data_IF_617275951156
#
_entry.id   IF_617275951156
#
_cell.length_a   1.000
_cell.length_b   1.000
_cell.length_c   1.000
_cell.angle_alpha   90.00
_cell.angle_beta   90.00
_cell.angle_gamma   90.00
#
_symmetry.space_group_name_H-M   'P 1'
#
loop_
_entity.id
_entity.type
_entity.pdbx_description
1 polymer ?
#
# COMPACT_ATOMS: atom_id res chain seq x y z
N UNK A 1 23.53 2.65 2.79
CA UNK A 1 22.54 4.00 2.89
C UNK A 1 22.00 3.88 1.46
N UNK A 2 20.94 3.00 1.26
CA UNK A 2 20.44 2.96 -0.12
C UNK A 2 18.80 3.73 -0.35
N UNK A 3 19.03 4.68 -1.33
CA UNK A 3 17.77 5.32 -1.57
C UNK A 3 17.03 4.25 -2.29
N UNK A 4 15.71 4.00 -2.06
CA UNK A 4 14.66 3.55 -2.74
C UNK A 4 14.22 4.42 -3.63
N UNK A 5 14.48 4.72 -4.63
CA UNK A 5 13.76 6.21 -5.81
C UNK A 5 12.67 4.93 -6.68
N UNK A 6 11.40 5.31 -6.37
CA UNK A 6 10.26 5.18 -7.55
C UNK A 6 9.53 6.15 -7.89
N UNK A 7 10.27 6.06 -8.92
CA UNK A 7 9.88 7.44 -9.93
C UNK A 7 8.59 6.81 -10.99
N UNK A 8 7.48 7.52 -10.92
CA UNK A 8 6.22 7.18 -11.69
C UNK A 8 6.86 8.53 -12.82
N UNK A 9 6.56 7.33 -14.05
CA UNK A 9 6.30 8.12 -15.28
C UNK A 9 5.02 7.45 -15.56
N UNK A 10 3.99 8.27 -16.48
CA UNK A 10 3.32 8.08 -16.96
C UNK A 10 3.51 7.50 -17.86
N UNK A 11 2.99 5.53 -17.81
CA UNK A 11 2.94 4.43 -18.99
C UNK A 11 4.20 3.97 -19.15
N UNK A 12 6.04 4.09 -18.03
CA UNK A 12 6.99 2.87 -18.09
C UNK A 12 6.69 2.19 -17.41
N UNK A 13 7.29 1.20 -17.48
CA UNK A 13 7.93 0.16 -16.05
C UNK A 13 9.00 0.80 -15.72
N UNK A 14 9.43 1.07 -14.52
CA UNK A 14 10.30 1.70 -13.42
C UNK A 14 11.56 0.76 -13.94
N UNK A 15 12.85 0.79 -14.37
CA UNK A 15 13.79 -0.02 -14.19
C UNK A 15 13.90 -0.54 -13.40
N UNK A 16 14.75 -1.50 -13.12
CA UNK A 16 15.84 -2.32 -12.27
C UNK A 16 16.67 -1.71 -11.87
N UNK A 17 16.71 -1.18 -11.06
CA UNK A 17 18.01 -0.47 -10.38
C UNK A 17 18.56 -1.36 -9.10
N UNK A 18 19.50 -2.34 -9.91
CA UNK A 18 20.69 -2.74 -8.66
C UNK A 18 21.10 -2.29 -8.07
N UNK A 19 20.74 -2.48 -6.44
CA UNK A 19 21.98 -1.70 -5.21
C UNK A 19 23.06 -2.55 -5.38
N UNK A 20 24.59 -2.12 -5.05
CA UNK A 20 25.72 -3.25 -5.17
C UNK A 20 25.16 -4.56 -3.95
N UNK A 21 24.43 -4.18 -2.97
CA UNK A 21 24.04 -5.53 -2.31
C UNK A 21 23.03 -6.19 -3.14
N UNK A 22 22.65 -6.19 -4.27
CA UNK A 22 21.45 -7.17 -5.18
C UNK A 22 20.34 -6.80 -4.74
N UNK A 23 19.81 -5.70 -4.12
CA UNK A 23 18.82 -5.06 -3.94
C UNK A 23 17.84 -4.84 -4.86
N UNK A 24 16.64 -4.96 -5.29
CA UNK A 24 16.20 -4.26 -6.72
C UNK A 24 14.36 -4.30 -5.90
N UNK A 25 13.47 -3.18 -6.71
CA UNK A 25 12.43 -3.09 -6.79
C UNK A 25 12.24 -2.58 -8.10
N UNK A 26 10.72 -3.39 -8.76
CA UNK A 26 10.11 -2.71 -10.10
C UNK A 26 8.97 -3.01 -10.25
N UNK A 27 7.88 -1.96 -10.24
CA UNK A 27 6.94 -1.44 -10.10
C UNK A 27 5.79 -1.67 -11.54
N UNK A 28 5.04 -2.17 -11.60
CA UNK A 28 4.23 -2.31 -12.90
C UNK A 28 2.53 -1.93 -12.65
N UNK A 29 1.53 -1.67 -13.52
CA UNK A 29 0.21 -1.30 -13.16
C UNK A 29 0.07 -2.59 -14.17
N UNK A 30 -1.41 -3.09 -13.33
CA UNK A 30 -2.01 -4.67 -14.41
C UNK A 30 -2.50 -4.67 -15.51
N UNK A 31 -2.63 -4.93 -16.51
CA UNK A 31 -3.71 -4.91 -17.89
C UNK A 31 -4.62 -3.79 -17.28
N UNK A 32 -5.10 -3.30 -18.26
CA UNK A 32 -6.52 -2.38 -18.37
C UNK A 32 -7.28 -3.45 -18.08
N UNK A 33 -7.75 -4.53 -18.33
CA UNK A 33 -8.78 -5.33 -17.99
C UNK A 33 -8.84 -5.39 -16.21
N UNK A 34 -7.95 -5.11 -15.95
CA UNK A 34 -7.73 -5.57 -14.26
C UNK A 34 -7.86 -4.46 -13.53
N UNK A 35 -7.31 -2.89 -14.22
CA UNK A 35 -7.13 -1.42 -13.59
C UNK A 35 -8.30 -1.08 -12.60
N UNK A 36 -9.49 -1.87 -12.13
CA UNK A 36 -10.31 -1.60 -11.29
C UNK A 36 -10.20 -2.32 -9.93
N UNK A 37 -9.74 -3.61 -10.14
CA UNK A 37 -9.60 -4.69 -8.72
C UNK A 37 -8.00 -4.68 -8.66
N UNK A 38 -7.27 -4.04 -9.27
CA UNK A 38 -5.76 -4.43 -9.11
C UNK A 38 -5.17 -2.58 -8.89
N UNK A 39 -4.63 -2.28 -8.05
CA UNK A 39 -3.68 -0.67 -8.00
C UNK A 39 -2.69 -0.75 -8.67
N UNK A 40 -2.07 -1.67 -8.27
CA UNK A 40 -0.24 -1.95 -8.60
C UNK A 40 0.14 -3.41 -7.80
N UNK A 41 1.39 -3.82 -9.26
CA UNK A 41 2.44 -4.82 -8.59
C UNK A 41 3.43 -4.01 -8.13
N UNK A 42 4.22 -4.96 -7.52
CA UNK A 42 6.00 -4.15 -7.02
C UNK A 42 6.58 -5.92 -6.93
N UNK A 43 7.32 -6.01 -7.27
CA UNK A 43 8.40 -7.12 -7.45
C UNK A 43 9.31 -6.29 -6.65
N UNK A 44 10.12 -7.10 -5.33
CA UNK A 44 11.39 -6.85 -4.39
C UNK A 44 12.10 -7.82 -4.17
N UNK A 45 13.58 -7.90 -4.30
CA UNK A 45 14.57 -7.89 -3.52
C UNK A 45 15.01 -7.56 -2.11
N UNK A 46 15.40 -7.91 -1.12
CA UNK A 46 16.16 -6.69 -0.32
C UNK A 46 17.08 -7.69 1.08
N UNK A 47 17.97 -7.03 1.49
CA UNK A 47 18.51 -7.78 2.52
C UNK A 47 18.62 -7.24 3.90
N UNK A 48 18.09 -7.44 4.65
CA UNK A 48 17.81 -6.27 6.29
C UNK A 48 19.46 -7.36 7.10
N UNK A 49 20.45 -7.14 7.41
CA UNK A 49 21.68 -7.95 8.01
C UNK A 49 21.42 -7.78 9.40
N UNK A 50 20.28 -6.69 10.33
CA UNK A 50 20.19 -6.50 11.46
C UNK A 50 18.49 -6.47 11.31
N UNK A 51 17.71 -7.15 12.95
CA UNK A 51 16.38 -7.09 12.69
C UNK A 51 16.48 -5.52 12.70
N UNK A 52 15.52 -5.17 12.49
CA UNK A 52 14.82 -3.77 12.10
C UNK A 52 13.16 -3.86 11.98
N UNK A 53 12.75 -2.58 12.68
CA UNK A 53 11.45 -2.58 12.98
C UNK A 53 10.72 -2.00 11.56
N UNK A 54 9.68 -2.49 11.08
CA UNK A 54 9.25 -2.00 9.49
C UNK A 54 7.46 -1.50 10.53
N UNK A 55 7.21 -0.48 9.86
CA UNK A 55 5.49 -0.06 10.04
C UNK A 55 4.76 -0.38 8.67
N UNK A 56 3.74 -0.33 8.82
CA UNK A 56 2.74 -0.75 7.39
C UNK A 56 1.89 0.48 7.98
N UNK A 57 1.51 1.43 7.47
CA UNK A 57 0.64 2.74 7.24
C UNK A 57 -0.94 1.76 7.30
N UNK A 58 -1.45 2.96 8.05
CA UNK A 58 -3.52 2.39 8.37
C UNK A 58 -3.33 2.09 5.83
N UNK A 59 -4.23 1.26 5.82
CA UNK A 59 -4.64 1.05 4.28
C UNK A 59 -5.91 1.29 4.31
N UNK A 60 -6.04 1.75 2.69
CA UNK A 60 -7.64 1.54 2.52
C UNK A 60 -7.92 0.90 1.61
N UNK A 61 -6.73 -0.23 1.06
CA UNK A 61 -6.67 -1.49 0.07
C UNK A 61 -5.74 -2.51 0.82
N UNK A 62 -6.43 -3.81 0.52
CA UNK A 62 -5.46 -5.12 0.59
C UNK A 62 -4.34 -4.69 0.21
N UNK A 63 -3.51 -5.41 0.64
CA UNK A 63 -1.96 -5.76 0.56
C UNK A 63 -1.97 -7.17 0.50
N UNK A 64 -1.71 -7.97 -0.67
CA UNK A 64 -1.08 -9.06 -0.59
C UNK A 64 0.26 -9.03 -0.79
N UNK A 65 0.99 -9.95 -0.29
CA UNK A 65 2.81 -10.56 0.05
C UNK A 65 2.76 -11.53 -0.52
N UNK A 66 3.16 -11.67 -2.03
CA UNK A 66 3.61 -13.17 -2.08
C UNK A 66 5.04 -13.40 -1.92
N UNK A 67 5.34 -14.13 -0.85
CA UNK A 67 6.91 -14.30 -0.57
C UNK A 67 7.27 -15.68 -1.67
N UNK A 68 8.76 -15.07 -2.27
CA UNK A 68 9.16 -16.10 -3.17
C UNK A 68 9.88 -16.89 -2.53
N UNK A 69 10.69 -16.61 -1.52
CA UNK A 69 11.61 -17.30 -0.24
C UNK A 69 11.32 -16.83 1.40
N UNK A 70 11.68 -17.84 1.63
CA UNK A 70 11.14 -18.02 3.50
C UNK A 70 11.91 -16.58 4.31
N UNK A 71 10.83 -15.70 4.41
CA UNK A 71 11.16 -13.91 5.14
C UNK A 71 11.08 -14.78 6.53
N UNK A 72 12.06 -14.03 7.19
CA UNK A 72 12.24 -14.35 8.98
C UNK A 72 11.36 -12.59 9.17
N UNK A 73 10.26 -13.02 9.72
CA UNK A 73 9.52 -11.67 10.32
C UNK A 73 9.42 -12.35 11.51
N UNK A 74 9.06 -11.50 12.45
CA UNK A 74 8.71 -11.35 14.21
C UNK A 74 7.54 -10.51 14.16
N UNK A 75 7.20 -10.64 15.40
CA UNK A 75 6.07 -9.06 16.37
C UNK A 75 7.18 -8.25 16.60
N UNK A 76 6.88 -7.18 16.78
CA UNK A 76 7.47 -6.56 18.25
C UNK A 76 7.83 -6.96 19.70
N UNK A 77 7.11 -8.23 19.74
CA UNK A 77 7.31 -8.34 21.16
C UNK A 77 8.34 -9.48 20.95
N UNK A 78 9.22 -10.18 20.31
CA UNK A 78 10.27 -10.65 19.65
C UNK A 78 8.93 -12.31 19.31
N UNK A 79 7.81 -12.89 19.09
CA UNK A 79 6.77 -13.82 19.07
C UNK A 79 6.94 -13.82 17.16
N UNK A 80 7.34 -14.98 17.07
CA UNK A 80 7.10 -15.53 15.76
C UNK A 80 6.24 -15.03 14.54
N UNK A 81 5.99 -13.89 13.74
CA UNK A 81 4.89 -13.30 12.86
C UNK A 81 4.94 -15.24 12.18
N UNK A 82 3.99 -15.31 12.53
CA UNK A 82 4.02 -16.94 11.69
C UNK A 82 3.17 -16.61 10.25
N UNK A 83 3.35 -15.77 9.19
CA UNK A 83 2.35 -15.78 8.19
C UNK A 83 3.80 -15.44 6.38
N UNK A 84 4.06 -16.49 6.49
CA UNK A 84 4.11 -16.60 4.99
C UNK A 84 2.90 -16.08 3.74
N UNK A 85 3.74 -15.42 3.21
CA UNK A 85 2.58 -14.68 2.28
C UNK A 85 1.23 -13.80 2.54
N UNK A 86 1.22 -13.16 3.82
CA UNK A 86 0.61 -11.85 4.49
C UNK A 86 -0.21 -11.39 3.10
N UNK A 87 -1.47 -11.31 3.63
CA UNK A 87 -2.80 -10.31 2.91
C UNK A 87 -2.81 -9.89 4.48
N UNK A 88 -2.56 -8.54 4.44
CA UNK A 88 -3.01 -7.35 4.98
C UNK A 88 -4.48 -6.59 4.96
N UNK A 89 -4.99 -6.89 5.46
CA UNK A 89 -6.45 -6.33 5.12
C UNK A 89 -6.59 -4.40 5.62
N UNK A 90 -7.84 -3.80 4.91
CA UNK A 90 -7.93 -2.60 5.03
C UNK A 90 -7.78 -2.09 6.91
N UNK A 91 -7.06 -1.06 7.50
CA UNK A 91 -6.93 -0.56 8.84
C UNK A 91 -6.50 0.75 8.62
N UNK A 92 -7.62 1.61 9.91
CA UNK A 92 -7.53 1.99 10.52
C UNK A 92 -6.21 2.72 11.29
N UNK A 93 -5.08 1.81 11.84
CA UNK A 93 -4.28 1.85 12.28
C UNK A 93 -2.83 1.09 11.64
N UNK A 94 -1.94 1.61 12.21
CA UNK A 94 -0.41 1.42 11.99
C UNK A 94 -0.24 0.10 12.33
N UNK A 95 0.29 -0.73 11.47
CA UNK A 95 0.70 -2.02 12.05
C UNK A 95 2.29 -2.28 12.14
N UNK A 96 3.33 -2.74 13.14
CA UNK A 96 4.60 -3.08 13.32
C UNK A 96 5.07 -4.32 13.29
N UNK A 97 5.91 -4.39 12.57
CA UNK A 97 6.57 -6.27 12.55
C UNK A 97 8.52 -6.20 12.57
N UNK A 98 9.25 -6.38 13.19
CA UNK A 98 10.55 -7.20 12.73
C UNK A 98 10.43 -8.14 11.61
N UNK A 99 11.73 -7.45 10.68
CA UNK A 99 12.50 -8.29 9.87
C UNK A 99 13.38 -8.75 10.17
N UNK A 100 14.52 -9.66 9.47
CA UNK A 100 15.79 -9.88 8.95
C UNK A 100 15.94 -10.76 8.14
N UNK A 101 17.32 -10.46 7.57
CA UNK A 101 17.57 -11.52 6.49
C UNK A 101 16.91 -11.36 5.02
N UNK A 102 17.07 -12.10 4.21
CA UNK A 102 16.89 -11.80 2.83
C UNK A 102 15.31 -12.03 2.40
N UNK A 103 14.69 -11.11 2.05
CA UNK A 103 13.67 -11.14 1.56
C UNK A 103 13.24 -10.67 -0.05
N UNK A 104 12.24 -11.44 -0.75
CA UNK A 104 11.83 -11.71 -2.32
C UNK A 104 10.77 -12.30 -2.12
N UNK A 105 9.95 -11.04 -3.07
CA UNK A 105 8.52 -11.51 -3.34
C UNK A 105 7.70 -10.52 -4.25
N UNK A 106 6.70 -10.39 -3.72
CA UNK A 106 6.17 -9.99 -4.83
C UNK A 106 4.65 -9.61 -3.63
N UNK A 107 4.03 -8.29 -4.45
CA UNK A 107 3.13 -6.87 -3.50
C UNK A 107 2.34 -6.87 -4.89
N UNK A 108 0.60 -7.00 -4.03
CA UNK A 108 -0.14 -7.02 -4.76
C UNK A 108 -1.08 -6.17 -4.21
N UNK A 109 -1.41 -4.71 -4.82
CA UNK A 109 -2.72 -3.74 -3.93
C UNK A 109 -3.84 -4.00 -4.60
N UNK A 110 -4.76 -4.67 -3.89
CA UNK A 110 -5.83 -4.88 -4.96
C UNK A 110 -7.25 -3.83 -4.06
N UNK A 111 -7.52 -3.58 -5.16
CA UNK A 111 -9.05 -2.39 -4.19
C UNK A 111 -10.05 -3.44 -3.63
N UNK A 112 -10.29 -2.35 -2.58
CA UNK A 112 -11.40 -3.84 -2.01
C UNK A 112 -12.61 -4.35 -3.14
N UNK A 113 -12.81 -3.62 -3.98
CA UNK A 113 -13.68 -4.92 -5.10
C UNK A 113 -12.80 -6.15 -5.35
N UNK A 114 -11.54 -5.78 -5.91
CA UNK A 114 -10.70 -6.60 -6.18
C UNK A 114 -10.63 -7.35 -5.02
N UNK A 115 -10.05 -7.78 -3.98
CA UNK A 115 -10.49 -7.97 -2.86
C UNK A 115 -11.17 -9.19 -2.19
N UNK A 116 -12.57 -8.41 -2.38
CA UNK A 116 -13.80 -8.93 -2.62
C UNK A 116 -14.30 -10.07 -3.32
N UNK A 117 -13.62 -9.51 -4.83
CA UNK A 117 -13.69 -10.54 -5.72
C UNK A 117 -12.80 -11.71 -5.96
N UNK A 118 -11.49 -11.54 -5.81
CA UNK A 118 -10.50 -12.39 -5.21
C UNK A 118 -10.75 -13.11 -4.17
N UNK A 119 -10.94 -13.13 -2.75
CA UNK A 119 -11.37 -14.21 -1.81
C UNK A 119 -12.86 -14.18 -1.23
N UNK A 120 -13.60 -14.23 -1.90
CA UNK A 120 -15.67 -14.52 -2.07
C UNK A 120 -15.84 -14.02 -0.93
N UNK A 121 -15.33 -13.44 0.36
CA UNK A 121 -15.74 -13.46 1.41
C UNK A 121 -15.68 -11.54 1.69
N UNK A 122 -16.69 -11.22 2.82
CA UNK A 122 -16.90 -9.51 3.78
C UNK A 122 -15.29 -9.11 3.76
N UNK A 123 -15.04 -8.12 3.67
CA UNK A 123 -13.76 -7.97 3.65
C UNK A 123 -13.68 -7.27 5.10
N UNK A 124 -15.05 -7.15 5.78
CA UNK A 124 -14.84 -6.91 7.53
C UNK A 124 -13.48 -8.26 8.34
N UNK A 125 -13.81 -9.26 7.29
CA UNK A 125 -13.61 -10.70 8.07
C UNK A 125 -11.58 -10.63 8.31
N UNK A 126 -11.73 -9.62 7.43
CA UNK A 126 -9.44 -8.97 6.83
C UNK A 126 -9.56 -8.19 7.87
N UNK A 127 -10.42 -7.04 7.87
CA UNK A 127 -9.95 -5.95 8.51
C UNK A 127 -9.15 -5.95 9.58
N UNK A 128 -7.92 -4.69 9.65
CA UNK A 128 -7.13 -4.93 11.38
C UNK A 128 -6.32 -6.00 11.29
N UNK A 129 -6.73 -7.45 10.46
CA UNK A 129 -5.59 -8.15 10.61
C UNK A 129 -5.08 -8.97 9.58
N UNK A 130 -4.17 -9.62 9.61
CA UNK A 130 -3.47 -10.43 8.75
C UNK A 130 -3.59 -11.83 8.78
N UNK A 131 -3.83 -12.34 7.37
CA UNK A 131 -3.99 -13.89 7.28
C UNK A 131 -3.15 -14.27 6.21
N UNK A 132 -2.96 -15.48 6.04
CA UNK A 132 -1.94 -16.17 5.35
C UNK A 132 -3.01 -16.18 3.68
N UNK A 133 -2.00 -15.95 2.37
CA UNK A 133 -2.65 -16.41 1.07
C UNK A 133 -3.38 -17.60 0.57
N UNK A 134 -2.24 -18.54 1.91
CA UNK A 134 -2.86 -20.10 1.78
C UNK A 134 -4.47 -20.15 2.56
N UNK A 135 -4.43 -19.58 3.81
CA UNK A 135 -6.20 -19.29 4.64
C UNK A 135 -7.31 -19.16 3.56
N UNK A 136 -6.85 -18.13 2.28
CA UNK A 136 -8.15 -17.74 1.48
C UNK A 136 -8.11 -18.27 0.32
N UNK A 137 -6.66 -18.80 -0.24
CA UNK A 137 -6.69 -19.61 -1.87
C UNK A 137 -6.37 -20.91 -1.59
N UNK A 138 -5.91 -21.32 -0.77
CA UNK A 138 -5.48 -22.67 -0.65
C UNK A 138 -4.16 -23.35 -1.06
N UNK A 139 -4.84 -24.30 -2.17
CA UNK A 139 -4.12 -24.76 -3.72
C UNK A 139 -4.12 -23.99 -4.55
N UNK A 140 -4.76 -22.77 -4.85
CA UNK A 140 -4.54 -21.71 -5.58
C UNK A 140 -3.14 -21.05 -5.41
N UNK A 141 -3.16 -20.16 -4.00
CA UNK A 141 -1.92 -19.48 -3.28
C UNK A 141 -0.73 -20.29 -3.78
N UNK A 142 -0.91 -21.61 -3.90
CA UNK A 142 0.45 -22.53 -4.05
C UNK A 142 1.39 -22.56 -5.02
N UNK A 143 -0.12 -22.80 -6.14
CA UNK A 143 0.08 -23.32 -7.50
C UNK A 143 0.61 -21.91 -8.12
N UNK A 144 0.07 -20.34 -7.41
CA UNK A 144 0.69 -18.97 -7.79
C UNK A 144 1.94 -19.09 -7.69
N UNK A 145 2.34 -19.16 -6.42
CA UNK A 145 3.76 -18.49 -5.68
C UNK A 145 4.76 -20.16 -6.07
N UNK A 146 4.61 -20.93 -6.68
CA UNK A 146 5.70 -21.82 -7.29
C UNK A 146 5.63 -21.33 -8.74
N UNK A 147 4.70 -21.20 -10.16
CA UNK A 147 4.69 -20.40 -10.84
C UNK A 147 5.32 -19.06 -10.75
N UNK A 148 5.40 -18.47 -9.45
CA UNK A 148 6.16 -16.97 -9.83
C UNK A 148 7.59 -17.59 -9.23
N UNK A 149 7.63 -18.54 -8.42
CA UNK A 149 9.32 -18.77 -8.24
C UNK A 149 9.91 -18.92 -9.48
N UNK A 150 8.98 -19.74 -10.59
CA UNK A 150 9.76 -20.74 -11.60
C UNK A 150 10.09 -19.38 -12.81
N UNK A 151 9.17 -18.12 -12.83
CA UNK A 151 9.78 -17.25 -13.45
C UNK A 151 10.59 -16.47 -13.72
N UNK A 152 10.99 -16.28 -15.19
CA UNK A 152 12.43 -15.80 -15.44
C UNK A 152 13.16 -15.02 -14.74
N UNK A 153 11.92 -13.89 -14.72
CA UNK A 153 12.12 -12.38 -14.59
C UNK A 153 10.89 -11.52 -13.70
N UNK A 154 10.87 -10.06 -13.33
CA UNK A 154 9.76 -9.88 -13.03
C UNK A 154 8.62 -8.74 -13.64
N UNK A 155 8.82 -9.22 -15.11
CA UNK A 155 8.06 -8.73 -16.48
C UNK A 155 6.98 -10.34 -16.34
N UNK A 156 7.75 -11.90 -16.40
CA UNK A 156 7.09 -12.77 -16.15
C UNK A 156 6.11 -12.75 -15.30
N UNK A 157 6.80 -12.63 -14.20
CA UNK A 157 5.90 -12.50 -12.93
C UNK A 157 4.53 -11.98 -12.88
N UNK A 158 4.63 -10.62 -13.58
CA UNK A 158 3.45 -9.74 -13.56
C UNK A 158 2.66 -10.24 -14.59
N UNK A 159 3.08 -10.98 -15.86
CA UNK A 159 2.44 -11.57 -16.47
C UNK A 159 1.29 -12.79 -16.10
N UNK A 160 2.24 -13.51 -15.26
CA UNK A 160 1.29 -14.36 -14.59
C UNK A 160 0.24 -14.38 -13.63
N UNK A 161 0.52 -13.06 -13.02
CA UNK A 161 -0.46 -12.27 -12.46
C UNK A 161 -1.67 -11.84 -13.16
N UNK A 162 -1.37 -10.88 -13.86
CA UNK A 162 -2.26 -10.48 -14.94
C UNK A 162 -3.25 -12.00 -15.46
N UNK A 163 -2.63 -13.24 -16.03
CA UNK A 163 -3.32 -14.17 -16.38
C UNK A 163 -4.11 -14.91 -15.19
N UNK A 164 -3.37 -14.81 -13.81
CA UNK A 164 -4.33 -15.74 -12.85
C UNK A 164 -5.30 -14.48 -12.42
N UNK A 165 -5.31 -13.46 -11.80
CA UNK A 165 -5.99 -12.71 -11.56
C UNK A 165 -7.34 -12.23 -12.63
N UNK A 166 -6.89 -11.97 -13.66
CA UNK A 166 -8.08 -11.93 -14.64
C UNK A 166 -8.96 -13.29 -14.33
N UNK A 167 -8.23 -14.41 -14.37
CA UNK A 167 -9.29 -15.88 -14.70
C UNK A 167 -10.15 -15.47 -13.35
N UNK A 168 -9.88 -15.65 -12.55
CA UNK A 168 -10.23 -15.54 -10.73
C UNK A 168 -11.28 -14.08 -10.12
N UNK A 169 -10.93 -13.06 -10.87
CA UNK A 169 -11.97 -11.87 -10.52
C UNK A 169 -13.09 -11.82 -11.52
N UNK A 170 -12.47 -11.58 -12.90
CA UNK A 170 -13.36 -11.04 -13.81
C UNK A 170 -14.52 -12.27 -13.86
N UNK A 171 -14.99 -13.21 -13.42
CA UNK A 171 -16.03 -14.10 -13.83
C UNK A 171 -16.57 -14.02 -12.22
N UNK A 172 -16.55 -13.18 -11.20
CA UNK A 172 -16.83 -13.19 -10.00
C UNK A 172 -17.84 -12.20 -9.74
N UNK A 173 -18.55 -12.34 -8.97
CA UNK A 173 -19.59 -11.50 -8.57
C UNK A 173 -19.16 -10.06 -7.84
N UNK A 174 -19.63 -9.50 -8.49
CA UNK A 174 -18.93 -7.91 -8.41
C UNK A 174 -19.76 -7.03 -6.90
N UNK A 175 -18.84 -6.55 -6.30
CA UNK A 175 -19.41 -5.83 -5.53
C UNK A 175 -20.43 -4.59 -6.25
N UNK A 176 -21.48 -4.21 -5.05
CA UNK A 176 -22.68 -3.72 -5.09
C UNK A 176 -21.96 -2.13 -6.07
N UNK A 177 -22.39 -1.85 -7.15
CA UNK A 177 -22.11 -0.76 -7.81
C UNK A 177 -22.30 0.50 -6.93
N UNK A 178 -22.74 0.73 -5.97
CA UNK A 178 -22.61 2.29 -5.29
C UNK A 178 -22.22 2.05 -4.12
N UNK A 179 -21.76 0.78 -3.30
CA UNK A 179 -20.06 0.91 -2.41
C UNK A 179 -18.92 0.54 -3.12
N UNK A 180 -18.65 0.25 -4.55
CA UNK A 180 -17.73 0.52 -5.12
C UNK A 180 -17.29 2.13 -5.43
N UNK A 181 -18.48 2.74 -5.77
CA UNK A 181 -18.54 3.62 -5.92
C UNK A 181 -18.59 5.06 -4.75
N UNK A 182 -18.55 4.75 -3.88
CA UNK A 182 -18.70 5.25 -2.30
C UNK A 182 -17.13 5.07 -2.22
N UNK A 183 -16.48 4.19 -2.09
CA UNK A 183 -15.29 3.50 -2.28
C UNK A 183 -14.42 4.86 -2.57
N UNK A 184 -14.73 4.48 -4.31
CA UNK A 184 -13.84 5.66 -4.85
C UNK A 184 -14.00 7.24 -4.67
N UNK A 185 -15.17 7.43 -4.41
CA UNK A 185 -15.55 9.20 -4.05
C UNK A 185 -15.11 9.49 -2.84
N UNK A 186 -14.80 8.21 -1.69
CA UNK A 186 -14.05 8.74 -0.54
C UNK A 186 -12.80 8.57 -0.64
N UNK A 187 -12.38 8.08 -1.37
CA UNK A 187 -10.70 7.79 -1.29
C UNK A 187 -10.11 8.53 -2.82
N UNK A 188 -10.72 8.88 -3.85
CA UNK A 188 -10.11 9.99 -5.01
C UNK A 188 -11.00 11.48 -5.03
N UNK A 189 -11.37 11.31 -3.99
CA UNK A 189 -12.33 12.35 -4.67
C UNK A 189 -11.22 13.77 -3.78
N UNK A 190 -10.97 15.00 -4.41
CA UNK A 190 -10.23 16.11 -4.09
C UNK A 190 -11.48 16.83 -2.66
N UNK A 191 -12.63 16.73 -2.95
CA UNK A 191 -13.20 17.18 -1.80
C UNK A 191 -13.69 16.41 -0.95
N UNK A 192 -14.03 16.84 0.57
CA UNK A 192 -14.80 15.89 1.34
C UNK A 192 -16.24 15.53 0.91
N UNK A 193 -16.57 14.28 0.92
CA UNK A 193 -17.75 13.24 0.64
C UNK A 193 -18.40 13.96 1.62
N UNK A 194 -19.52 13.90 1.66
CA UNK A 194 -20.82 13.06 3.03
C UNK A 194 -21.19 12.25 2.91
N UNK A 195 -21.15 11.50 4.08
CA UNK A 195 -22.03 9.74 3.61
C UNK A 195 -22.95 10.38 3.72
N UNK A 196 -23.55 11.53 3.75
CA UNK A 196 -25.17 10.49 3.57
C UNK A 196 -25.54 11.32 1.89
N UNK A 197 -24.82 11.82 1.54
CA UNK A 197 -24.85 12.00 0.27
C UNK A 197 -24.44 10.20 -0.48
N UNK A 198 -23.34 9.76 -0.32
CA UNK A 198 -23.47 8.20 -0.79
C UNK A 198 -24.97 7.54 -0.47
N UNK A 199 -25.06 7.46 0.69
CA UNK A 199 -26.12 6.83 1.10
C UNK A 199 -27.47 7.03 0.09
N UNK A 200 -27.56 8.02 0.25
CA UNK A 200 -28.65 9.00 -0.98
C UNK A 200 -28.81 8.58 -2.17
N UNK A 201 -27.54 8.18 -3.07
CA UNK A 201 -27.41 7.77 -4.48
C UNK A 201 -26.95 6.48 -4.11
N UNK A 202 -26.98 5.58 -3.06
CA UNK A 202 -26.96 4.21 -2.95
C UNK A 202 -28.24 4.17 -2.97
N UNK A 203 -29.80 5.01 -2.49
CA UNK A 203 -30.76 4.92 -2.33
C UNK A 203 -30.90 3.83 -1.05
N UNK A 204 -30.13 4.25 -0.19
CA UNK A 204 -29.76 3.58 1.45
C UNK A 204 -30.45 5.24 2.21
N UNK A 205 -30.65 4.14 3.66
CA UNK A 205 -29.85 5.01 4.76
C UNK A 205 -28.91 5.49 5.22
N UNK A 206 -28.28 6.23 5.90
CA UNK A 206 -26.95 6.23 6.02
C UNK A 206 -26.69 5.22 7.22
N UNK A 207 -27.68 4.50 7.56
CA UNK A 207 -26.98 3.86 8.94
C UNK A 207 -27.28 2.47 7.71
N UNK A 208 -27.70 2.50 6.98
CA UNK A 208 -27.97 0.72 6.01
C UNK A 208 -26.91 0.85 4.75
N UNK A 209 -26.79 2.06 4.52
CA UNK A 209 -24.97 2.08 3.76
C UNK A 209 -24.04 1.69 4.66
N UNK A 210 -23.63 2.73 5.95
CA UNK A 210 -22.25 2.81 6.83
C UNK A 210 -22.78 0.99 6.96
N UNK A 211 -23.51 0.24 7.51
CA UNK A 211 -23.77 -0.67 7.86
C UNK A 211 -22.81 -2.12 6.73
N UNK A 212 -23.40 -1.45 5.57
CA UNK A 212 -23.33 -2.56 4.87
C UNK A 212 -21.87 -2.36 3.73
N UNK A 213 -21.59 -1.36 3.95
CA UNK A 213 -20.00 -0.60 3.30
C UNK A 213 -19.11 -1.03 4.13
N UNK A 214 -19.53 -0.80 5.44
CA UNK A 214 -18.27 -2.03 6.72
C UNK A 214 -18.28 -3.25 6.14
N UNK A 215 -18.93 -3.84 6.45
CA UNK A 215 -19.39 -4.99 6.31
C UNK A 215 -18.18 -5.40 4.73
N UNK A 216 -18.85 -4.93 3.46
CA UNK A 216 -18.38 -5.00 1.79
C UNK A 216 -16.82 -5.12 1.92
N UNK A 217 -16.30 -3.97 2.50
CA UNK A 217 -15.00 -2.90 2.19
C UNK A 217 -14.15 -2.95 3.53
N UNK A 218 -14.61 -3.46 4.63
CA UNK A 218 -13.53 -4.04 5.92
C UNK A 218 -13.76 -2.76 6.45
N UNK A 219 -14.07 -1.45 6.47
CA UNK A 219 -14.09 -0.19 7.08
C UNK A 219 -14.89 0.57 6.78
N UNK A 220 -15.80 1.54 8.01
CA UNK A 220 -16.88 2.49 7.98
C UNK A 220 -16.06 3.97 6.65
N UNK A 221 -17.36 3.89 6.68
CA UNK A 221 -16.98 5.37 5.14
C UNK A 221 -16.39 6.65 5.88
N UNK A 222 -16.66 7.01 6.99
CA UNK A 222 -15.75 7.88 7.44
C UNK A 222 -14.24 7.51 8.11
N UNK A 223 -13.67 6.07 8.32
CA UNK A 223 -12.47 5.88 8.33
C UNK A 223 -11.91 5.91 7.50
N UNK A 224 -12.12 4.85 5.88
CA UNK A 224 -11.85 5.52 4.79
C UNK A 224 -11.52 6.74 4.57
N UNK A 225 -12.83 7.44 4.43
CA UNK A 225 -12.20 9.04 4.31
C UNK A 225 -11.14 9.50 5.08
N UNK A 226 -11.21 9.31 6.39
CA UNK A 226 -9.87 9.39 7.28
C UNK A 226 -8.40 9.47 6.59
N UNK A 227 -8.15 7.93 6.63
CA UNK A 227 -6.85 7.08 5.95
C UNK A 227 -6.78 7.85 4.37
N UNK A 228 -7.45 7.88 3.84
CA UNK A 228 -7.80 9.07 2.63
C UNK A 228 -6.87 10.03 2.15
N UNK A 229 -7.64 10.71 3.20
CA UNK A 229 -7.17 12.33 3.40
C UNK A 229 -5.90 12.41 4.35
N UNK A 230 -5.13 11.73 4.94
CA UNK A 230 -4.04 11.27 5.18
C UNK A 230 -3.11 10.83 4.43
N UNK A 231 -3.54 10.03 3.48
CA UNK A 231 -2.39 9.65 2.14
C UNK A 231 -2.65 10.63 1.47
N UNK A 232 -3.96 11.76 1.27
CA UNK A 232 -3.60 12.91 0.44
C UNK A 232 -2.72 13.68 0.89
N UNK A 233 -2.35 14.03 2.35
CA UNK A 233 -1.40 14.67 2.83
C UNK A 233 -0.12 14.02 2.94
N UNK A 234 0.15 12.71 2.98
CA UNK A 234 1.66 12.32 2.51
C UNK A 234 1.91 12.85 1.17
N UNK A 235 1.18 12.75 0.27
CA UNK A 235 1.35 12.53 -0.67
C UNK A 235 1.93 14.21 -1.53
N UNK A 236 1.46 15.10 -0.92
CA UNK A 236 1.56 16.56 -0.95
C UNK A 236 2.82 16.70 -0.36
N UNK A 237 3.09 16.09 0.88
CA UNK A 237 4.41 16.57 1.88
C UNK A 237 5.63 16.10 1.37
N UNK A 238 5.16 15.02 0.43
CA UNK A 238 6.30 14.32 -0.02
C UNK A 238 6.76 14.33 -1.19
N UNK A 239 5.74 15.47 -1.89
CA UNK A 239 6.01 15.95 -3.55
C UNK A 239 7.32 16.97 -3.20
N UNK A 240 7.41 17.16 -4.83
CA UNK A 240 8.57 18.05 -5.49
C UNK A 240 8.76 19.52 -4.35
N UNK A 241 7.30 20.06 -4.03
CA UNK A 241 7.16 21.41 -3.62
C UNK A 241 6.20 21.54 -2.59
N UNK A 242 6.56 20.67 -1.34
CA UNK A 242 5.57 20.49 -0.20
C UNK A 242 5.56 21.68 0.71
N UNK A 243 4.01 22.00 0.67
CA UNK A 243 3.45 23.07 1.50
C UNK A 243 3.77 23.54 2.58
N UNK A 244 4.11 24.38 2.88
CA UNK A 244 3.62 24.33 4.91
C UNK A 244 2.77 24.10 5.35
N UNK A 245 3.30 23.49 6.78
CA UNK A 245 2.07 22.23 7.63
C UNK A 245 0.94 23.23 7.89
N UNK A 246 0.62 23.94 7.73
CA UNK A 246 -0.57 24.93 8.19
C UNK A 246 -1.49 25.05 6.65
N UNK A 247 -0.71 25.36 5.61
CA UNK A 247 -1.57 25.46 4.54
C UNK A 247 -1.81 23.90 4.10
N UNK A 248 -1.05 22.78 4.61
CA UNK A 248 -1.02 21.21 4.07
C UNK A 248 -2.36 20.88 4.77
N UNK A 249 -2.61 21.44 6.45
CA UNK A 249 -3.62 20.94 6.74
C UNK A 249 -4.79 21.52 6.26
N UNK A 250 -5.11 23.19 5.79
CA UNK A 250 -6.17 23.44 4.89
C UNK A 250 -6.32 22.43 3.85
N UNK A 251 -5.50 22.45 2.95
CA UNK A 251 -5.32 21.43 1.64
C UNK A 251 -6.37 20.06 1.57
N UNK A 252 -5.79 19.88 2.62
CA UNK A 252 -6.07 18.18 3.16
C UNK A 252 -7.80 18.32 3.58
N UNK A 253 -8.31 19.23 4.37
CA UNK A 253 -9.67 19.42 4.89
C UNK A 253 -9.46 19.35 5.94
N UNK A 254 -8.24 19.19 7.02
CA UNK A 254 -8.19 19.27 8.62
C UNK A 254 -8.47 20.79 9.11
N UNK A 255 -8.81 20.90 10.51
CA UNK A 255 -9.51 22.14 11.08
C UNK A 255 -8.01 22.84 11.13
N UNK A 256 -6.86 22.30 11.35
CA UNK A 256 -5.78 23.07 11.89
C UNK A 256 -4.27 21.60 11.88
N UNK A 257 -3.26 22.57 12.03
CA UNK A 257 -2.20 21.45 12.26
C UNK A 257 -2.25 20.86 13.05
N UNK A 258 -2.85 20.63 14.28
CA UNK A 258 -3.20 20.21 15.66
C UNK A 258 -3.65 18.61 15.05
N UNK A 259 -4.25 19.17 14.52
CA UNK A 259 -5.72 17.67 13.63
C UNK A 259 -4.54 16.60 12.79
N UNK A 260 -3.83 17.35 12.03
CA UNK A 260 -3.16 16.90 11.14
C UNK A 260 -2.20 15.98 11.96
N UNK A 261 -1.67 16.48 12.90
CA UNK A 261 -0.62 15.73 13.26
C UNK A 261 -1.30 14.60 14.19
N UNK A 262 -2.23 15.14 14.88
CA UNK A 262 -3.06 13.84 15.67
C UNK A 262 -3.62 12.16 14.66
N UNK A 263 -3.79 13.06 13.34
CA UNK A 263 -4.07 11.66 12.28
C UNK A 263 -3.06 11.06 11.98
N UNK A 264 -1.63 11.88 11.87
CA UNK A 264 -0.52 10.81 11.38
C UNK A 264 -0.06 10.01 12.45
N UNK A 265 -0.06 10.57 13.42
CA UNK A 265 0.14 9.74 14.42
C UNK A 265 -0.51 8.70 14.86
N UNK A 266 -1.59 8.79 15.05
CA UNK A 266 -2.96 7.58 14.96
C UNK A 266 -2.69 6.41 13.52
N UNK A 267 -2.39 6.95 12.05
CA UNK A 267 -2.76 6.31 10.88
C UNK A 267 -0.98 6.14 10.77
N UNK A 268 -0.33 6.58 11.24
CA UNK A 268 1.14 6.52 10.52
C UNK A 268 2.25 6.06 11.84
N UNK A 269 1.76 6.38 12.59
CA UNK A 269 2.78 5.55 13.51
C UNK A 269 3.60 7.37 14.27
N UNK A 270 3.52 8.26 13.18
CA UNK A 270 4.75 9.16 13.42
C UNK A 270 3.82 10.98 12.76
N UNK A 271 4.95 11.92 13.19
CA UNK A 271 4.71 13.24 12.89
C UNK A 271 4.90 13.55 11.33
N UNK A 272 4.15 14.50 10.87
CA UNK A 272 4.78 15.12 9.43
C UNK A 272 5.85 15.43 9.45
N UNK A 273 6.61 15.80 10.47
CA UNK A 273 8.21 16.08 10.36
C UNK A 273 9.18 15.15 10.73
N UNK A 274 8.68 14.06 11.69
CA UNK A 274 9.25 13.13 11.90
C UNK A 274 9.89 12.53 10.40
N UNK A 275 8.28 12.22 9.91
CA UNK A 275 8.03 11.57 8.40
C UNK A 275 9.34 12.07 7.30
N UNK A 276 9.30 13.48 7.46
CA UNK A 276 10.08 14.39 6.56
C UNK A 276 11.45 14.15 7.34
N UNK A 277 11.90 14.35 8.18
CA UNK A 277 13.35 13.89 9.19
C UNK A 277 14.00 12.38 8.21
N UNK A 278 12.99 11.35 8.38
CA UNK A 278 13.49 10.31 7.92
C UNK A 278 13.75 9.73 6.92
N UNK A 279 14.18 10.91 6.35
CA UNK A 279 14.30 11.26 4.75
C UNK A 279 13.61 10.30 4.14
N UNK A 280 14.14 9.53 3.26
CA UNK A 280 13.57 8.14 2.13
C UNK A 280 13.55 6.97 3.06
N UNK A 281 12.14 7.21 4.20
CA UNK A 281 11.48 6.52 5.26
C UNK A 281 11.56 4.56 4.70
N UNK A 282 12.86 4.07 4.80
CA UNK A 282 12.39 2.72 4.09
C UNK A 282 11.72 2.18 5.47
N UNK A 283 11.71 2.77 6.55
CA UNK A 283 10.81 2.22 7.38
C UNK A 283 9.24 2.05 7.53
N UNK A 284 8.90 2.72 6.46
CA UNK A 284 7.18 3.27 6.39
C UNK A 284 6.82 2.22 5.36
N UNK A 285 5.86 1.77 5.20
CA UNK A 285 4.94 1.00 4.02
C UNK A 285 3.64 2.12 3.80
N UNK A 286 3.83 2.60 2.66
CA UNK A 286 2.67 3.64 2.49
C UNK A 286 1.79 2.94 1.14
N UNK A 287 1.77 1.55 0.84
CA UNK A 287 0.86 1.01 -0.04
C UNK A 287 1.11 1.91 -1.27
N UNK A 288 0.01 2.37 -2.30
CA UNK A 288 0.16 2.95 -3.77
C UNK A 288 0.95 4.35 -3.67
N UNK A 289 1.30 4.70 -2.51
CA UNK A 289 1.86 6.11 -1.90
C UNK A 289 3.30 5.73 -2.24
N UNK A 290 3.61 4.45 -2.11
CA UNK A 290 5.16 4.57 -2.76
C UNK A 290 5.44 4.50 -3.96
N UNK A 291 4.54 4.95 -5.34
CA UNK A 291 5.03 4.81 -6.92
C UNK A 291 4.93 5.99 -6.71
N UNK A 292 4.61 6.98 -5.37
CA UNK A 292 4.67 8.63 -5.92
C UNK A 292 5.85 9.50 -5.65
N UNK A 293 7.07 9.03 -5.44
CA UNK A 293 8.53 9.64 -5.10
C UNK A 293 8.71 10.19 -6.42
N UNK A 294 9.43 11.40 -6.56
CA UNK A 294 10.30 11.78 -7.30
C UNK A 294 11.77 11.75 -6.73
N UNK A 295 12.62 11.22 -7.84
CA UNK A 295 14.21 10.85 -7.75
C UNK A 295 14.78 12.16 -6.99
N UNK A 296 15.35 11.84 -5.90
CA UNK A 296 16.63 12.28 -5.46
C UNK A 296 17.47 13.25 -6.48
N UNK A 297 17.30 14.61 -6.56
CA UNK A 297 18.36 15.32 -7.08
C UNK A 297 19.72 15.04 -7.18
N UNK A 298 20.01 13.86 -8.05
CA UNK A 298 21.59 13.23 -7.91
C UNK A 298 22.50 14.51 -8.46
N UNK A 299 23.14 15.47 -7.68
CA UNK A 299 24.29 16.94 -7.85
C UNK A 299 24.64 17.49 -7.08
N UNK A 300 25.58 17.19 -5.49
CA UNK A 300 26.29 18.02 -5.35
C UNK A 300 27.48 16.76 -5.56
N UNK A 301 28.35 17.55 -6.31
CA UNK A 301 30.19 16.53 -6.12
C UNK A 301 30.33 17.65 -5.38
N UNK A 302 31.24 17.30 -4.11
CA UNK A 302 31.69 17.41 -3.15
C UNK A 302 32.91 18.19 -3.74
N UNK A 303 33.30 18.92 -4.25
CA UNK A 303 34.34 19.32 -4.94
C UNK A 303 35.73 19.09 -3.46
N UNK A 304 36.69 18.03 -4.17
CA UNK A 304 38.06 17.49 -3.05
C UNK A 304 38.73 18.76 -3.01
N UNK A 305 38.81 19.25 -1.89
CA UNK A 305 39.78 20.70 -1.26
C UNK A 305 41.19 19.72 -1.47
N UNK A 306 41.82 20.72 -1.76
CA UNK A 306 43.15 20.97 -1.71
C UNK A 306 43.86 20.52 -0.42
N UNK A 307 45.04 19.75 -0.29
CA UNK A 307 45.56 19.88 0.49
C UNK A 307 46.89 21.09 0.63
N UNK A 308 46.50 21.95 1.88
CA UNK A 308 47.47 22.73 1.58
C UNK A 308 48.64 22.36 2.28
N UNK A 309 49.73 22.93 2.76
CA UNK A 309 50.55 22.22 3.58
C UNK A 309 51.66 21.86 4.98
#
# INVERSE_FOLDING_TARGET
MSIITIVRSRGSAVEETPSSDGEFWKTRSPERRLSRWVSFYLAFRRFTPVPEIRTVAALNSVVVIIDLDTPVRRQVDGSPLATISPVVGLSNQPMTYERTGVERGIVIELTPLGARALFGLPLREISATTVTLDDLLGTRARVLTEELREAKDSDHRFRILDCRLAKWILNEPELPRSLDQGWRNLTLAERMVKVDDLAEQAGLTRQHFTTRFHREVGLPPKAVARVARCHRAIRLLTGTNPPPLPSLAALCGYTDQAHLNRDFRLLIGCTPTALLRAGNATDLYLGSLISLRPAPLTGTKLESGRPLF
#
